data_IF_360143164767
#
_entry.id   IF_360143164767
#
_cell.length_a   1.000
_cell.length_b   1.000
_cell.length_c   1.000
_cell.angle_alpha   90.00
_cell.angle_beta   90.00
_cell.angle_gamma   90.00
#
_symmetry.space_group_name_H-M   'P 1'
#
loop_
_entity.id
_entity.type
_entity.pdbx_description
1 polymer ?
#
# COMPACT_ATOMS: atom_id res chain seq x y z
N UNK A 1 -4.33 -9.11 23.40
CA UNK A 1 -4.32 -10.33 22.37
C UNK A 1 -3.11 -9.73 21.55
N UNK A 2 -1.70 -9.99 21.16
CA UNK A 2 -1.09 -9.69 19.94
C UNK A 2 -1.42 -10.30 18.92
N UNK A 3 -2.10 -10.16 18.00
CA UNK A 3 -2.34 -10.92 17.20
C UNK A 3 -1.11 -11.00 16.09
N UNK A 4 -0.35 -11.88 16.04
CA UNK A 4 0.94 -12.44 15.14
C UNK A 4 0.86 -12.63 13.99
N UNK A 5 1.10 -11.53 13.02
CA UNK A 5 0.57 -11.48 11.79
C UNK A 5 1.48 -12.74 11.06
N UNK A 6 1.62 -14.05 10.31
CA UNK A 6 1.71 -14.53 9.79
C UNK A 6 3.05 -13.78 9.28
N UNK A 7 4.44 -14.96 9.01
CA UNK A 7 5.43 -14.24 8.24
C UNK A 7 4.97 -13.43 6.81
N UNK A 8 5.58 -12.98 6.13
CA UNK A 8 5.10 -12.26 4.72
C UNK A 8 5.37 -13.05 3.93
N UNK A 9 4.56 -13.64 3.55
CA UNK A 9 4.41 -14.60 2.24
C UNK A 9 5.29 -14.35 0.90
N UNK A 10 6.58 -14.74 0.95
CA UNK A 10 7.43 -14.17 0.12
C UNK A 10 7.92 -15.34 -1.27
N UNK A 11 7.41 -16.16 -0.74
CA UNK A 11 7.29 -17.52 -2.07
C UNK A 11 6.70 -17.39 -3.22
N UNK A 12 7.07 -17.46 -4.59
CA UNK A 12 6.67 -17.54 -6.00
C UNK A 12 5.26 -18.31 -5.59
N UNK A 13 4.20 -17.45 -6.38
CA UNK A 13 2.94 -19.07 -6.62
C UNK A 13 3.14 -19.85 -7.32
N UNK A 14 2.79 -21.24 -7.50
CA UNK A 14 2.76 -22.05 -8.33
C UNK A 14 2.76 -21.94 -9.79
N UNK A 15 2.53 -20.76 -9.92
CA UNK A 15 1.81 -20.83 -11.48
C UNK A 15 2.36 -18.97 -12.06
N UNK A 16 3.14 -18.71 -11.18
CA UNK A 16 4.14 -17.49 -11.54
C UNK A 16 4.92 -17.24 -12.42
N UNK A 17 4.53 -16.66 -13.68
CA UNK A 17 5.41 -16.76 -14.79
C UNK A 17 6.54 -16.22 -14.80
N UNK A 18 7.33 -15.18 -13.72
CA UNK A 18 8.28 -14.27 -14.13
C UNK A 18 8.85 -14.30 -12.42
N UNK A 19 10.29 -14.38 -11.89
CA UNK A 19 10.51 -13.79 -10.88
C UNK A 19 10.27 -12.35 -10.34
N UNK A 20 9.83 -12.42 -8.83
CA UNK A 20 9.52 -10.84 -8.68
C UNK A 20 10.55 -10.64 -7.37
N UNK A 21 10.40 -9.68 -7.54
CA UNK A 21 11.68 -8.56 -6.19
C UNK A 21 11.22 -8.77 -4.42
N UNK A 22 11.70 -9.86 -3.78
CA UNK A 22 11.35 -10.01 -2.19
C UNK A 22 12.22 -8.75 -1.81
N UNK A 23 12.88 -7.95 -2.14
CA UNK A 23 13.02 -6.46 -1.49
C UNK A 23 11.89 -5.56 -1.26
N UNK A 24 11.47 -5.27 -0.07
CA UNK A 24 10.97 -4.03 0.99
C UNK A 24 11.59 -3.22 0.98
N UNK A 25 11.20 -1.67 0.81
CA UNK A 25 11.31 -0.74 0.85
C UNK A 25 10.70 -0.08 2.01
N UNK A 26 12.04 0.36 3.03
CA UNK A 26 11.57 1.45 4.19
C UNK A 26 10.58 2.68 3.38
N UNK A 27 9.71 3.23 4.32
CA UNK A 27 9.11 4.11 4.01
C UNK A 27 9.49 5.75 4.83
N UNK A 28 8.86 6.72 4.52
CA UNK A 28 9.34 8.04 5.15
C UNK A 28 8.08 8.23 6.73
N UNK A 29 7.22 7.51 6.85
CA UNK A 29 5.48 7.70 7.35
C UNK A 29 6.16 6.65 8.78
N UNK A 30 6.35 7.78 10.12
CA UNK A 30 6.61 6.81 11.27
C UNK A 30 5.56 6.36 11.77
N UNK A 31 5.82 5.19 12.78
CA UNK A 31 4.47 4.06 13.09
C UNK A 31 4.32 4.57 14.54
N UNK A 32 3.39 4.50 15.01
CA UNK A 32 2.76 4.94 16.11
C UNK A 32 3.04 3.89 17.20
N UNK A 33 3.21 2.56 16.94
CA UNK A 33 3.49 1.44 17.80
C UNK A 33 5.25 1.46 18.88
N UNK A 34 5.83 1.98 17.81
CA UNK A 34 7.15 1.89 17.76
C UNK A 34 8.11 3.39 17.09
N UNK A 35 9.80 3.32 17.34
CA UNK A 35 10.26 4.72 16.61
C UNK A 35 10.61 4.08 15.47
N UNK A 36 9.96 2.96 14.98
CA UNK A 36 10.26 3.05 13.33
C UNK A 36 9.20 3.50 11.95
N UNK A 37 9.58 3.20 10.75
CA UNK A 37 9.03 3.92 9.73
C UNK A 37 8.89 2.29 9.16
N UNK A 38 7.18 2.91 8.46
CA UNK A 38 6.44 1.55 7.69
C UNK A 38 7.68 1.03 6.96
N UNK A 39 6.94 -0.18 6.63
CA UNK A 39 8.03 -0.78 5.59
C UNK A 39 7.00 -1.40 4.40
N UNK A 40 6.91 -1.12 2.86
CA UNK A 40 6.03 -1.56 1.74
C UNK A 40 6.28 -2.84 1.56
N UNK A 41 4.99 -3.32 1.55
CA UNK A 41 5.17 -5.03 0.14
C UNK A 41 6.33 -5.05 -0.94
N UNK A 42 6.84 -5.75 -0.96
CA UNK A 42 7.60 -6.40 -1.81
C UNK A 42 6.69 -6.22 -3.24
N UNK A 43 7.69 -6.77 -4.58
CA UNK A 43 6.43 -7.24 -5.31
C UNK A 43 6.01 -8.83 -5.11
N UNK A 44 6.70 -9.41 -4.85
CA UNK A 44 6.27 -10.82 -4.43
C UNK A 44 5.04 -10.96 -3.56
N UNK A 45 5.42 -9.97 -2.57
CA UNK A 45 4.27 -9.91 -1.96
C UNK A 45 2.90 -9.16 -2.01
N UNK A 46 2.57 -8.13 -2.80
CA UNK A 46 2.01 -8.04 -3.10
C UNK A 46 1.34 -8.89 -4.73
N UNK A 47 1.87 -8.90 -5.53
CA UNK A 47 1.47 -10.16 -6.20
C UNK A 47 0.78 -11.46 -5.53
N UNK A 48 1.34 -11.89 -4.50
CA UNK A 48 0.33 -12.68 -3.05
C UNK A 48 -0.69 -12.58 -3.00
N UNK A 49 -0.80 -11.36 -2.84
CA UNK A 49 -1.55 -10.21 -2.39
C UNK A 49 -2.67 -10.07 -2.98
N UNK A 50 -2.73 -9.87 -4.50
CA UNK A 50 -3.39 -9.73 -5.30
C UNK A 50 -4.02 -10.88 -5.90
N UNK A 51 -3.24 -12.00 -5.86
CA UNK A 51 -3.63 -13.48 -5.87
C UNK A 51 -4.87 -14.26 -4.96
N UNK A 52 -4.87 -13.87 -3.13
CA UNK A 52 -5.33 -14.05 -2.51
C UNK A 52 -6.86 -13.04 -2.60
N UNK A 53 -6.85 -11.82 -3.13
CA UNK A 53 -7.95 -11.39 -3.62
C UNK A 53 -8.94 -11.96 -4.96
N UNK A 54 -8.50 -13.03 -5.35
CA UNK A 54 -8.92 -14.02 -6.55
C UNK A 54 -8.54 -13.03 -7.79
N UNK A 55 -7.64 -12.31 -7.85
CA UNK A 55 -6.93 -11.57 -9.39
C UNK A 55 -6.18 -12.62 -10.01
N UNK A 56 -6.52 -12.26 -11.34
CA UNK A 56 -5.82 -13.34 -12.27
C UNK A 56 -5.43 -13.08 -13.41
N UNK A 57 -3.90 -12.48 -13.26
CA UNK A 57 -3.11 -12.59 -13.85
C UNK A 57 -3.15 -12.99 -15.38
N UNK A 58 -3.49 -12.70 -16.74
CA UNK A 58 -2.95 -13.45 -17.42
C UNK A 58 -1.64 -13.43 -18.16
N UNK A 59 -0.75 -14.29 -19.01
CA UNK A 59 0.72 -14.57 -18.97
C UNK A 59 1.00 -13.25 -20.02
N UNK A 60 0.17 -12.95 -20.76
CA UNK A 60 0.28 -11.17 -21.96
C UNK A 60 0.39 -9.72 -21.09
N UNK A 61 -0.36 -10.10 -20.18
CA UNK A 61 -0.82 -8.50 -19.31
C UNK A 61 0.23 -8.17 -18.78
N UNK A 62 0.96 -8.58 -17.88
CA UNK A 62 1.66 -8.45 -17.26
C UNK A 62 3.42 -8.93 -17.02
N UNK A 63 4.61 -7.44 -16.77
CA UNK A 63 5.79 -8.27 -16.97
C UNK A 63 6.38 -8.03 -15.51
N UNK A 64 7.67 -8.33 -15.28
CA UNK A 64 8.19 -8.10 -14.12
C UNK A 64 8.39 -6.41 -13.92
N UNK A 65 9.01 -5.89 -14.87
CA UNK A 65 8.98 -4.86 -15.34
C UNK A 65 7.52 -3.68 -14.84
N UNK A 66 6.90 -4.18 -15.07
CA UNK A 66 5.10 -3.42 -15.23
C UNK A 66 5.22 -3.78 -13.77
N UNK A 67 5.21 -4.49 -12.79
CA UNK A 67 4.98 -5.20 -11.88
C UNK A 67 6.59 -3.96 -11.25
N UNK A 68 7.22 -4.01 -10.77
CA UNK A 68 8.24 -3.08 -10.23
C UNK A 68 7.28 -1.33 -10.48
N UNK A 69 7.18 -0.98 -11.68
CA UNK A 69 6.77 0.50 -11.69
C UNK A 69 5.16 0.21 -11.06
N UNK A 70 4.65 -0.74 -11.07
CA UNK A 70 3.11 -0.85 -9.85
C UNK A 70 3.63 -0.40 -8.73
N UNK A 71 4.06 -1.09 -8.28
CA UNK A 71 4.69 -0.68 -6.73
C UNK A 71 5.30 0.25 -6.78
N UNK A 72 6.53 1.04 -7.63
CA UNK A 72 6.92 2.39 -7.36
C UNK A 72 5.44 3.77 -7.26
N UNK A 73 4.63 3.12 -8.42
CA UNK A 73 3.82 4.29 -8.06
C UNK A 73 3.03 4.08 -7.04
N UNK A 74 2.32 3.16 -6.68
CA UNK A 74 1.98 2.94 -5.41
C UNK A 74 2.37 3.39 -4.01
N UNK A 75 3.62 3.15 -3.64
CA UNK A 75 4.50 3.54 -2.71
C UNK A 75 4.71 5.25 -2.13
N UNK A 76 5.09 5.50 -3.86
CA UNK A 76 4.79 7.27 -4.26
C UNK A 76 3.73 7.80 -3.96
N UNK A 77 2.50 7.16 -4.27
CA UNK A 77 1.26 7.67 -3.98
C UNK A 77 1.20 7.79 -2.08
N UNK A 78 1.43 6.58 -1.90
CA UNK A 78 1.65 6.59 -0.27
C UNK A 78 2.19 8.11 0.45
N UNK A 79 3.22 8.49 -0.15
CA UNK A 79 4.31 9.14 0.64
C UNK A 79 3.40 10.09 0.18
N UNK A 80 2.92 10.70 -1.02
CA UNK A 80 2.17 11.95 -1.37
C UNK A 80 1.15 12.30 -0.40
N UNK A 81 0.60 11.09 0.02
CA UNK A 81 -0.85 11.06 0.87
C UNK A 81 -0.58 11.49 2.38
N UNK A 82 1.10 11.12 2.86
CA UNK A 82 1.45 11.33 4.07
C UNK A 82 1.96 12.29 4.12
N UNK A 83 2.40 13.17 2.93
CA UNK A 83 2.70 14.63 2.85
C UNK A 83 1.45 15.94 2.89
N UNK A 84 0.30 15.28 2.03
CA UNK A 84 -0.82 15.95 2.56
C UNK A 84 -1.68 15.60 4.05
N UNK A 85 -1.50 15.13 4.30
CA UNK A 85 -1.84 14.88 5.75
C UNK A 85 -1.26 15.17 6.78
N UNK A 86 0.36 15.40 7.07
CA UNK A 86 1.14 16.46 7.31
C UNK A 86 0.95 18.10 7.47
N UNK A 87 0.31 18.50 6.15
CA UNK A 87 -0.07 19.75 6.02
C UNK A 87 -1.63 19.97 6.74
N UNK A 88 -2.76 19.02 6.69
CA UNK A 88 -3.69 19.06 7.56
C UNK A 88 -3.61 18.97 8.92
N UNK A 89 -2.80 18.26 9.31
CA UNK A 89 -2.05 18.25 10.56
C UNK A 89 -1.88 19.45 11.06
N UNK A 90 -0.37 20.19 10.64
CA UNK A 90 -0.57 21.22 11.11
C UNK A 90 -1.50 22.60 11.08
N UNK A 91 -2.44 22.39 10.29
CA UNK A 91 -3.04 23.80 9.59
C UNK A 91 -4.52 23.34 10.96
N UNK A 92 -4.45 21.97 11.77
CA UNK A 92 -5.61 22.07 12.45
C UNK A 92 -5.22 21.93 13.62
N UNK A 93 -4.26 21.02 14.07
CA UNK A 93 -3.41 20.65 15.17
C UNK A 93 -1.82 21.18 15.48
N UNK A 94 -1.68 22.48 15.26
CA UNK A 94 -0.35 22.89 15.23
C UNK A 94 0.18 22.73 16.57
N UNK A 95 -0.32 22.75 17.67
CA UNK A 95 0.13 22.30 18.77
C UNK A 95 0.72 20.50 18.97
N UNK A 96 0.58 19.89 17.98
CA UNK A 96 1.10 18.38 17.59
C UNK A 96 2.32 18.08 16.51
N UNK A 97 3.46 18.20 17.70
CA UNK A 97 4.96 18.26 16.90
C UNK A 97 5.20 16.89 16.09
N UNK A 98 4.85 16.09 16.57
CA UNK A 98 5.09 14.78 15.93
C UNK A 98 4.04 13.90 15.62
N UNK A 99 2.93 14.16 14.60
CA UNK A 99 2.07 13.26 13.87
C UNK A 99 2.85 11.79 13.39
N UNK A 100 2.40 10.78 14.20
CA UNK A 100 2.71 9.09 13.40
C UNK A 100 1.49 8.59 13.43
N UNK A 101 1.45 7.56 11.91
CA UNK A 101 1.06 7.02 11.53
C UNK A 101 -0.01 5.35 12.51
N UNK A 102 -0.91 5.60 12.60
CA UNK A 102 -1.46 4.64 13.67
C UNK A 102 -1.79 3.08 12.90
N UNK A 103 -1.99 2.83 11.83
CA UNK A 103 -2.34 2.10 10.73
C UNK A 103 -2.68 2.51 9.27
N UNK A 104 -2.32 1.83 8.15
CA UNK A 104 -2.79 1.86 6.95
C UNK A 104 -4.26 1.28 6.67
N UNK A 105 -5.21 2.05 6.68
CA UNK A 105 -6.56 1.69 6.66
C UNK A 105 -7.37 1.60 5.33
N UNK A 106 -7.92 1.41 4.07
CA UNK A 106 -9.15 1.48 3.26
C UNK A 106 -10.09 0.99 3.23
N UNK A 107 -11.16 2.00 3.27
CA UNK A 107 -12.18 0.87 3.12
C UNK A 107 -13.37 1.87 1.40
N UNK A 108 -12.45 0.74 0.71
CA UNK A 108 -13.18 0.97 -1.09
C UNK A 108 -14.96 1.09 -0.74
N UNK A 109 -15.74 0.17 0.38
CA UNK A 109 -16.80 0.12 0.14
C UNK A 109 -17.68 1.81 0.25
N UNK A 110 -17.41 2.56 1.59
CA UNK A 110 -17.67 3.81 1.46
C UNK A 110 -17.28 5.12 -0.03
N UNK A 111 -17.81 4.63 -0.85
CA UNK A 111 -18.16 5.40 -1.84
C UNK A 111 -18.05 7.00 -1.47
N UNK A 112 -17.55 8.29 -1.55
CA UNK A 112 -17.49 9.09 -1.45
C UNK A 112 -18.58 9.91 -1.82
N UNK A 113 -19.57 10.78 -1.93
CA UNK A 113 -20.65 11.46 -2.44
C UNK A 113 -20.17 11.83 -3.80
N UNK A 114 -18.97 12.86 -3.91
CA UNK A 114 -18.52 13.39 -5.01
C UNK A 114 -18.01 12.00 -6.08
N UNK A 115 -17.20 10.81 -5.60
CA UNK A 115 -17.63 9.53 -6.47
C UNK A 115 -18.84 8.83 -6.89
N UNK A 116 -19.62 9.21 -6.38
CA UNK A 116 -20.99 8.94 -6.49
C UNK A 116 -21.83 9.34 -7.51
N UNK A 117 -21.24 10.58 -7.77
CA UNK A 117 -21.98 11.86 -8.90
C UNK A 117 -20.94 11.76 -10.28
N UNK A 118 -19.64 11.55 -9.74
CA UNK A 118 -18.97 10.78 -11.20
C UNK A 118 -19.23 9.65 -12.21
N UNK A 119 -19.62 8.63 -10.83
CA UNK A 119 -20.17 7.47 -11.95
C UNK A 119 -21.58 7.60 -12.51
N UNK A 120 -22.08 8.06 -11.35
CA UNK A 120 -23.24 8.46 -12.00
C UNK A 120 -23.50 9.49 -13.90
N UNK A 121 -22.27 9.69 -13.86
CA UNK A 121 -21.89 10.79 -14.94
C UNK A 121 -21.28 10.30 -16.38
N UNK A 122 -20.65 8.98 -15.73
CA UNK A 122 -19.23 8.89 -16.89
C UNK A 122 -18.04 8.95 -16.51
#
# INVERSE_FOLDING_TARGET
MKIQMPAPNQKPSPDQPFPLSTERQRSTIPKATDDGCWEYPSEQMFWNAMQRKGWRWKDDQITAKDMNKIIKIHNANNEAVWREILKWEMLLHPECDCPKLKSFHGDSQKITPRARIRQLLG
#
